data_IF_813654531320
#
_entry.id   IF_813654531320
#
_cell.length_a   1.000
_cell.length_b   1.000
_cell.length_c   1.000
_cell.angle_alpha   90.00
_cell.angle_beta   90.00
_cell.angle_gamma   90.00
#
_symmetry.space_group_name_H-M   'P 1'
#
loop_
_entity.id
_entity.type
_entity.pdbx_description
1 polymer ?
#
# COMPACT_ATOMS: atom_id res chain seq x y z
N UNK A 1 3.56 -38.72 -45.32
CA UNK A 1 3.74 -37.16 -44.98
C UNK A 1 3.33 -37.29 -43.14
N UNK A 2 4.78 -37.40 -42.54
CA UNK A 2 3.91 -37.09 -41.51
C UNK A 2 4.03 -35.81 -40.52
N UNK A 3 2.74 -36.16 -40.02
CA UNK A 3 1.70 -34.30 -39.08
C UNK A 3 2.91 -34.43 -37.43
N UNK A 4 3.39 -33.75 -37.71
CA UNK A 4 3.82 -33.40 -36.43
C UNK A 4 2.72 -32.55 -36.26
N UNK A 5 2.37 -33.11 -35.19
CA UNK A 5 1.51 -32.80 -33.82
C UNK A 5 2.44 -31.56 -32.60
N UNK A 6 2.21 -30.22 -32.78
CA UNK A 6 2.86 -29.53 -31.88
C UNK A 6 1.55 -29.78 -30.68
N UNK A 7 1.58 -30.57 -29.52
CA UNK A 7 0.84 -30.18 -28.48
C UNK A 7 1.28 -28.53 -28.09
N UNK A 8 0.59 -27.93 -28.13
CA UNK A 8 1.09 -26.54 -27.67
C UNK A 8 1.37 -26.20 -26.23
N UNK A 9 2.93 -26.29 -26.27
CA UNK A 9 3.38 -25.64 -24.97
C UNK A 9 2.47 -24.44 -24.56
N UNK A 10 1.21 -24.06 -24.49
CA UNK A 10 1.73 -22.84 -23.67
C UNK A 10 2.39 -22.97 -22.46
N UNK A 11 3.42 -21.83 -23.08
CA UNK A 11 4.19 -21.40 -21.85
C UNK A 11 3.21 -20.87 -20.88
N UNK A 12 2.74 -21.65 -19.40
CA UNK A 12 1.96 -20.95 -18.60
C UNK A 12 2.86 -20.93 -17.95
N UNK A 13 3.15 -19.41 -17.34
CA UNK A 13 4.02 -18.97 -16.11
C UNK A 13 2.91 -19.41 -15.42
N UNK A 14 2.96 -19.98 -14.21
CA UNK A 14 1.87 -20.56 -13.41
C UNK A 14 1.36 -18.91 -12.10
N UNK A 15 1.97 -18.45 -12.17
CA UNK A 15 1.70 -17.33 -11.47
C UNK A 15 1.65 -15.98 -11.84
N UNK A 16 1.30 -15.31 -13.12
CA UNK A 16 0.69 -14.53 -13.89
C UNK A 16 -0.69 -13.74 -13.57
N UNK A 17 -0.62 -12.68 -12.31
CA UNK A 17 -1.91 -12.45 -11.95
C UNK A 17 -2.30 -11.22 -12.20
N UNK A 18 -3.27 -11.42 -13.38
CA UNK A 18 -3.03 -9.86 -14.04
C UNK A 18 -5.08 -8.77 -13.50
N UNK A 19 -4.78 -7.71 -13.58
CA UNK A 19 -6.03 -7.09 -13.79
C UNK A 19 -6.25 -6.33 -14.77
N UNK A 20 -7.64 -5.68 -14.94
CA UNK A 20 -7.81 -5.05 -15.86
C UNK A 20 -7.99 -3.47 -15.14
N UNK A 21 -6.62 -2.11 -15.78
CA UNK A 21 -6.97 -0.54 -15.38
C UNK A 21 -6.74 0.15 -16.38
N UNK A 22 -7.03 1.37 -15.89
CA UNK A 22 -7.62 2.23 -16.78
C UNK A 22 -6.39 3.53 -16.74
N UNK A 23 -5.47 3.83 -17.83
CA UNK A 23 -4.52 4.59 -18.16
C UNK A 23 -5.01 6.17 -18.17
N UNK A 24 -4.87 6.66 -17.32
CA UNK A 24 -5.10 7.79 -17.27
C UNK A 24 -4.08 8.94 -17.04
N UNK A 25 -2.72 8.46 -16.91
CA UNK A 25 -1.04 9.28 -16.93
C UNK A 25 -1.11 10.87 -17.89
N UNK A 26 -2.09 10.46 -18.97
CA UNK A 26 -1.51 11.41 -19.77
C UNK A 26 -1.06 11.23 -20.88
N UNK A 27 -0.46 10.13 -20.91
CA UNK A 27 0.65 9.43 -21.81
C UNK A 27 0.50 7.85 -21.81
N UNK A 28 1.07 7.37 -23.02
CA UNK A 28 1.61 5.83 -23.23
C UNK A 28 2.29 5.25 -22.02
N UNK A 29 1.60 4.29 -21.63
CA UNK A 29 2.62 3.44 -20.80
C UNK A 29 3.05 2.32 -21.65
N UNK A 30 4.08 1.74 -21.55
CA UNK A 30 5.17 0.82 -22.22
C UNK A 30 4.60 -0.39 -22.04
N UNK A 31 5.29 -1.62 -22.62
CA UNK A 31 5.31 -2.99 -21.93
C UNK A 31 6.46 -3.02 -21.20
N UNK A 32 6.14 -3.67 -20.29
CA UNK A 32 6.79 -3.78 -18.79
C UNK A 32 7.18 -2.54 -18.09
N UNK A 33 6.58 -1.58 -18.43
CA UNK A 33 6.51 -0.40 -17.36
C UNK A 33 5.53 -0.87 -16.07
N UNK A 34 6.79 -0.28 -14.94
CA UNK A 34 5.36 -0.06 -13.71
C UNK A 34 4.87 0.72 -13.42
N UNK A 35 3.67 0.72 -13.36
CA UNK A 35 2.78 1.72 -12.85
C UNK A 35 1.35 1.43 -11.36
N UNK A 36 0.99 2.72 -11.15
CA UNK A 36 0.23 2.60 -10.51
C UNK A 36 -0.93 2.92 -11.23
N UNK A 37 -2.06 2.29 -11.34
CA UNK A 37 -3.23 2.82 -11.89
C UNK A 37 -4.33 1.55 -11.43
N UNK A 38 -5.36 2.79 -11.08
CA UNK A 38 -6.85 2.37 -10.25
C UNK A 38 -6.70 1.47 -8.88
N UNK A 39 -5.63 1.73 -8.32
CA UNK A 39 -4.78 1.66 -6.88
C UNK A 39 -4.05 0.52 -6.54
N UNK A 40 -3.93 0.07 -8.17
CA UNK A 40 -2.81 -1.00 -8.03
C UNK A 40 -1.58 -0.87 -8.60
N UNK A 41 -0.46 -1.48 -8.34
CA UNK A 41 0.96 -1.17 -8.14
C UNK A 41 1.08 -2.80 -9.50
N UNK A 42 2.01 -2.50 -10.92
CA UNK A 42 2.13 -3.44 -11.02
C UNK A 42 3.11 -3.36 -12.57
N UNK A 43 3.09 -3.89 -13.45
CA UNK A 43 3.72 -4.35 -14.43
C UNK A 43 2.81 -4.03 -16.06
N UNK A 44 2.72 -3.71 -16.77
CA UNK A 44 2.25 -3.70 -17.83
C UNK A 44 2.41 -4.73 -18.72
N UNK A 45 1.81 -5.55 -18.99
CA UNK A 45 1.57 -6.63 -20.26
C UNK A 45 0.98 -7.04 -21.45
N UNK A 46 0.51 -5.68 -21.63
CA UNK A 46 0.59 -5.44 -22.90
C UNK A 46 1.55 -5.30 -24.13
N UNK A 47 1.20 -5.89 -24.77
CA UNK A 47 2.60 -5.64 -26.39
C UNK A 47 2.85 -4.70 -26.64
N UNK A 48 1.45 -3.54 -27.13
CA UNK A 48 2.00 -2.57 -27.28
C UNK A 48 1.74 -1.19 -26.44
N UNK A 49 1.83 -1.87 -25.41
CA UNK A 49 1.54 -0.78 -24.00
C UNK A 49 0.03 -0.21 -23.70
N UNK A 50 -0.22 0.62 -22.65
CA UNK A 50 -1.23 0.96 -22.42
C UNK A 50 -1.82 2.36 -23.25
N UNK A 51 -2.40 2.97 -24.25
CA UNK A 51 -2.42 4.13 -24.73
C UNK A 51 -3.00 4.87 -23.42
N UNK A 52 -3.25 6.54 -23.78
CA UNK A 52 -3.84 6.98 -22.70
C UNK A 52 -5.62 6.96 -22.99
N UNK A 53 -6.01 6.87 -21.99
CA UNK A 53 -7.60 6.96 -21.97
C UNK A 53 -8.07 5.51 -22.61
N UNK A 54 -7.12 4.64 -22.18
CA UNK A 54 -7.73 3.20 -22.80
C UNK A 54 -7.33 2.12 -21.55
N UNK A 55 -7.92 0.71 -21.68
CA UNK A 55 -7.62 -0.15 -20.49
C UNK A 55 -6.77 -1.24 -21.13
N UNK A 56 -5.97 -1.84 -20.44
CA UNK A 56 -5.36 -2.93 -20.32
C UNK A 56 -4.94 -3.55 -19.45
N UNK A 57 -4.08 -4.42 -19.44
CA UNK A 57 -3.50 -5.33 -18.42
C UNK A 57 -2.20 -5.10 -17.45
N UNK A 58 -2.29 -5.06 -16.42
CA UNK A 58 -0.95 -5.21 -15.40
C UNK A 58 -0.87 -6.21 -14.58
N UNK A 59 0.35 -7.10 -14.43
CA UNK A 59 0.87 -8.30 -13.79
C UNK A 59 0.76 -7.26 -11.99
N UNK A 60 0.27 -7.95 -11.29
CA UNK A 60 0.31 -7.75 -10.00
C UNK A 60 0.67 -8.93 -9.01
N UNK A 61 1.25 -9.89 -9.37
CA UNK A 61 1.50 -10.87 -9.04
C UNK A 61 2.39 -10.92 -7.97
N UNK A 62 2.30 -11.10 -6.42
CA UNK A 62 3.14 -10.58 -5.47
C UNK A 62 4.64 -11.97 -5.24
N UNK A 63 4.14 -13.23 -5.90
CA UNK A 63 5.28 -14.00 -5.80
C UNK A 63 5.96 -13.92 -6.73
N UNK A 64 6.49 -12.93 -7.39
CA UNK A 64 6.69 -12.75 -8.70
C UNK A 64 8.42 -12.28 -8.01
N UNK A 65 9.24 -12.49 -8.49
CA UNK A 65 10.78 -10.74 -8.63
C UNK A 65 10.57 -9.96 -9.39
N UNK A 66 10.78 -8.54 -9.31
CA UNK A 66 11.15 -7.65 -10.38
C UNK A 66 12.42 -7.17 -9.87
N UNK A 67 12.83 -6.93 -11.10
CA UNK A 67 14.79 -6.52 -11.82
C UNK A 67 14.13 -5.49 -12.89
N UNK A 68 14.45 -3.53 -12.03
CA UNK A 68 14.04 -3.05 -13.02
C UNK A 68 15.21 -1.88 -12.58
N UNK A 69 15.33 -1.03 -13.89
CA UNK A 69 16.06 0.29 -13.90
C UNK A 69 15.20 1.63 -13.74
N UNK A 70 14.02 1.05 -13.58
CA UNK A 70 13.18 2.68 -13.08
C UNK A 70 12.86 2.82 -12.12
N UNK A 71 13.81 3.25 -11.43
CA UNK A 71 14.74 4.07 -10.30
C UNK A 71 15.15 5.38 -10.33
N UNK A 72 15.27 6.04 -9.12
CA UNK A 72 16.02 7.65 -9.16
C UNK A 72 17.46 7.32 -9.18
N UNK A 73 18.43 7.53 -9.50
CA UNK A 73 19.84 7.58 -10.01
C UNK A 73 20.24 7.93 -8.48
N UNK A 74 20.22 9.13 -8.12
CA UNK A 74 20.07 9.36 -6.43
C UNK A 74 20.04 8.62 -5.85
N UNK A 75 19.65 7.70 -5.69
CA UNK A 75 18.40 6.91 -4.34
C UNK A 75 19.81 5.48 -3.76
N UNK A 76 19.46 5.49 -3.07
CA UNK A 76 20.56 4.63 -2.24
C UNK A 76 20.14 2.94 -1.47
N UNK A 77 20.09 2.29 -2.49
CA UNK A 77 19.48 0.94 -2.20
C UNK A 77 20.05 -0.36 -0.92
N UNK A 78 19.54 -0.80 -0.23
CA UNK A 78 19.74 -1.46 0.99
C UNK A 78 19.01 -2.97 1.15
N UNK A 79 19.18 -4.04 1.16
CA UNK A 79 18.58 -4.96 1.35
C UNK A 79 17.79 -5.10 2.56
N UNK A 80 16.55 -5.75 2.34
CA UNK A 80 15.68 -5.70 3.33
C UNK A 80 15.04 -4.37 3.93
N UNK A 81 15.52 -3.71 3.20
CA UNK A 81 14.47 -1.85 3.32
C UNK A 81 13.07 -2.19 2.55
N UNK A 82 12.08 -1.38 2.62
CA UNK A 82 11.32 -0.75 1.76
C UNK A 82 11.28 -0.67 0.86
N UNK A 83 11.25 -1.03 -0.49
CA UNK A 83 11.14 0.45 -1.51
C UNK A 83 9.56 0.99 -1.99
N UNK A 84 9.51 2.06 -2.18
CA UNK A 84 8.61 2.59 -2.92
C UNK A 84 8.38 3.13 -3.99
N UNK A 85 7.47 2.89 -4.82
CA UNK A 85 6.63 3.59 -6.50
C UNK A 85 6.48 4.92 -6.24
N UNK A 86 7.15 5.79 -7.19
CA UNK A 86 6.60 7.28 -7.02
C UNK A 86 6.00 7.10 -8.04
N UNK A 87 4.62 7.67 -8.25
CA UNK A 87 4.29 7.78 -9.57
C UNK A 87 4.67 8.71 -10.53
N UNK A 88 4.65 8.27 -11.68
CA UNK A 88 5.28 9.29 -13.10
C UNK A 88 3.81 9.88 -13.10
N UNK A 89 3.62 10.62 -14.21
CA UNK A 89 2.51 11.05 -15.18
C UNK A 89 2.85 11.32 -16.37
N UNK A 90 2.18 12.98 -16.97
CA UNK A 90 1.98 12.88 -18.77
C UNK A 90 3.14 13.01 -19.27
N UNK A 91 4.05 13.08 -18.44
CA UNK A 91 5.69 13.28 -18.70
C UNK A 91 6.84 12.45 -18.74
N UNK A 92 7.12 11.28 -17.79
CA UNK A 92 7.44 10.74 -17.86
C UNK A 92 7.09 9.31 -16.86
N UNK A 93 7.59 7.92 -16.63
CA UNK A 93 7.55 6.95 -15.90
C UNK A 93 7.57 7.08 -14.67
N UNK A 94 6.80 6.24 -13.98
CA UNK A 94 7.41 6.22 -12.29
C UNK A 94 8.61 6.02 -11.86
N UNK A 95 8.78 5.71 -10.62
CA UNK A 95 10.49 5.35 -10.20
C UNK A 95 10.18 4.56 -8.82
N UNK A 96 10.96 3.35 -9.06
CA UNK A 96 11.18 2.99 -7.32
C UNK A 96 12.25 3.85 -6.68
N UNK A 97 12.20 4.18 -5.65
CA UNK A 97 12.21 5.20 -4.29
C UNK A 97 13.43 4.46 -3.49
N UNK A 98 14.32 5.01 -2.43
CA UNK A 98 14.93 4.39 -1.58
C UNK A 98 14.04 4.55 -0.17
N UNK A 99 13.63 5.77 -0.25
CA UNK A 99 13.04 6.35 0.79
C UNK A 99 11.46 6.60 0.49
N UNK A 100 10.96 6.77 2.11
CA UNK A 100 9.19 7.49 2.13
C UNK A 100 9.43 8.81 2.01
N UNK A 101 8.48 9.48 1.29
CA UNK A 101 8.25 10.97 0.52
C UNK A 101 6.92 10.42 0.90
N UNK A 102 5.90 11.79 0.90
CA UNK A 102 4.53 12.53 0.19
C UNK A 102 4.36 11.88 -1.08
N UNK A 103 2.93 10.72 -1.26
CA UNK A 103 3.04 10.34 -2.11
C UNK A 103 3.72 9.36 -3.07
N UNK A 104 4.28 8.76 -2.40
CA UNK A 104 4.90 7.22 -2.72
C UNK A 104 4.45 6.25 -2.42
N UNK A 105 4.48 5.40 -2.79
CA UNK A 105 3.47 4.43 -2.48
C UNK A 105 4.53 3.04 -1.99
N UNK A 106 4.62 2.71 -0.57
CA UNK A 106 5.32 1.23 -0.22
C UNK A 106 4.99 -0.06 -1.45
N UNK A 107 5.98 -0.44 -1.89
CA UNK A 107 5.84 -1.36 -3.01
C UNK A 107 6.27 -3.35 -2.78
N UNK A 108 7.19 -2.99 -2.15
CA UNK A 108 7.61 -4.36 -1.58
C UNK A 108 9.06 -3.81 -0.86
N UNK A 109 9.82 -5.07 -0.75
CA UNK A 109 10.83 -5.19 0.29
C UNK A 109 12.30 -5.83 -0.82
N UNK A 110 13.23 -4.51 -1.27
CA UNK A 110 14.56 -4.88 -1.87
C UNK A 110 15.33 -5.91 -1.13
N UNK A 111 15.50 -7.02 -2.05
CA UNK A 111 15.79 -8.15 -2.03
C UNK A 111 17.51 -8.21 -2.89
N UNK A 112 17.61 -7.37 -3.43
CA UNK A 112 19.23 -7.02 -4.63
C UNK A 112 19.19 -6.07 -4.81
N UNK A 113 20.45 -5.15 -5.59
CA UNK A 113 20.48 -4.11 -6.52
C UNK A 113 21.94 -4.09 -6.57
N UNK A 114 22.09 -3.70 -8.05
CA UNK A 114 23.25 -3.61 -8.95
C UNK A 114 23.56 -1.93 -8.50
N UNK A 115 25.17 -1.85 -8.98
CA UNK A 115 25.73 -0.85 -8.89
C UNK A 115 26.85 -0.90 -7.45
N UNK A 116 26.95 0.67 -7.49
CA UNK A 116 27.66 1.38 -6.01
C UNK A 116 26.18 2.62 -5.20
N UNK A 117 26.56 2.82 -4.10
CA UNK A 117 26.00 2.97 -3.33
C UNK A 117 26.02 5.16 -3.99
N UNK A 118 24.51 5.58 -4.07
CA UNK A 118 24.40 6.86 -4.92
C UNK A 118 24.71 6.61 -6.56
N UNK A 119 24.95 5.46 -6.96
CA UNK A 119 24.59 5.32 -8.45
C UNK A 119 24.56 3.95 -9.16
N UNK A 120 22.98 3.78 -7.84
CA UNK A 120 22.77 2.10 -8.39
C UNK A 120 21.79 1.95 -9.77
N UNK A 121 21.97 1.28 -10.34
CA UNK A 121 21.23 1.04 -11.62
C UNK A 121 19.87 0.09 -11.78
N UNK A 122 19.96 -0.77 -10.73
CA UNK A 122 18.79 -1.19 -10.84
C UNK A 122 18.75 -1.96 -9.53
N UNK A 123 17.77 -2.01 -8.82
CA UNK A 123 17.04 -2.96 -7.99
C UNK A 123 15.76 -4.15 -8.20
N UNK A 124 16.30 -4.78 -7.34
CA UNK A 124 15.20 -6.32 -7.54
C UNK A 124 14.34 -6.06 -5.97
N UNK A 125 13.51 -6.57 -5.93
CA UNK A 125 12.33 -6.20 -4.83
C UNK A 125 11.35 -7.83 -5.54
N UNK A 126 10.42 -8.52 -4.23
CA UNK A 126 8.98 -8.70 -4.37
C UNK A 126 8.22 -7.85 -4.31
N UNK A 127 7.22 -7.50 -5.09
CA UNK A 127 6.07 -6.48 -4.70
C UNK A 127 5.01 -7.37 -3.40
N UNK A 128 4.56 -6.52 -2.59
CA UNK A 128 3.59 -6.64 -1.70
C UNK A 128 2.06 -7.66 -2.36
N UNK A 129 1.55 -8.31 -1.39
CA UNK A 129 0.11 -8.82 -2.02
C UNK A 129 -1.06 -7.38 -2.25
N UNK A 130 -1.44 -7.82 -3.21
CA UNK A 130 -2.76 -6.53 -3.23
C UNK A 130 -4.10 -7.12 -2.97
N UNK A 131 -4.97 -6.05 -3.20
CA UNK A 131 -6.25 -6.37 -2.74
C UNK A 131 -6.68 -7.39 -2.18
N UNK A 132 -7.55 -8.45 -2.48
CA UNK A 132 -8.13 -9.61 -1.75
C UNK A 132 -7.07 -10.36 -1.38
N UNK A 133 -5.89 -10.23 -2.05
CA UNK A 133 -4.92 -11.76 -2.10
C UNK A 133 -3.94 -11.61 -0.75
N UNK A 134 -4.20 -10.24 -0.07
CA UNK A 134 -3.35 -9.63 1.01
C UNK A 134 -4.16 -10.41 2.27
N UNK A 135 -5.59 -9.83 1.85
CA UNK A 135 -6.39 -10.84 3.10
C UNK A 135 -6.70 -12.02 2.99
N UNK A 136 -6.35 -13.29 1.87
CA UNK A 136 -6.22 -14.64 1.80
C UNK A 136 -5.32 -15.12 1.74
N UNK A 137 -3.87 -14.57 1.56
CA UNK A 137 -2.49 -15.09 2.39
C UNK A 137 -2.51 -14.09 3.72
N UNK A 138 -2.86 -12.77 3.87
CA UNK A 138 -2.05 -13.16 5.77
C UNK A 138 -3.40 -13.25 6.60
N UNK A 139 -2.50 -13.86 7.92
CA UNK A 139 -3.15 -13.77 9.05
C UNK A 139 -3.63 -12.07 9.15
N UNK A 140 -5.20 -12.39 9.44
CA UNK A 140 -5.57 -10.69 10.13
C UNK A 140 -5.22 -11.11 11.49
N UNK A 141 -4.61 -9.61 11.52
CA UNK A 141 -3.67 -9.12 12.76
C UNK A 141 -4.58 -7.86 13.08
N UNK A 142 -4.91 -8.05 14.75
CA UNK A 142 -5.13 -6.55 15.13
C UNK A 142 -4.40 -5.53 16.36
N UNK A 143 -4.03 -4.74 16.38
CA UNK A 143 -3.70 -4.05 17.10
C UNK A 143 -4.73 -2.81 17.53
N UNK A 144 -4.59 -3.51 19.70
CA UNK A 144 -5.38 -2.58 20.42
C UNK A 144 -4.52 -1.79 20.65
N UNK A 145 -5.11 -0.13 21.06
CA UNK A 145 -4.42 0.80 21.41
C UNK A 145 -5.46 1.63 22.13
N UNK A 146 -4.76 1.64 23.95
CA UNK A 146 -5.83 2.85 24.56
C UNK A 146 -5.70 4.10 24.55
N UNK A 147 -6.82 4.46 24.27
CA UNK A 147 -7.23 6.36 24.19
C UNK A 147 -7.02 6.73 25.82
N UNK A 148 -6.16 7.06 26.27
CA UNK A 148 -6.17 7.73 27.64
C UNK A 148 -6.70 9.01 27.86
N UNK A 149 -7.66 9.12 29.45
CA UNK A 149 -7.83 9.96 29.78
C UNK A 149 -7.34 11.51 29.46
N UNK A 150 -7.99 12.16 29.01
CA UNK A 150 -7.46 13.75 29.39
C UNK A 150 -7.96 14.54 28.02
N UNK A 151 -7.98 15.80 28.22
CA UNK A 151 -8.19 17.13 27.24
C UNK A 151 -7.10 16.88 26.36
N UNK A 152 -6.99 16.50 24.98
CA UNK A 152 -5.78 16.57 23.90
C UNK A 152 -6.25 17.56 23.24
N UNK A 153 -5.59 18.82 23.31
CA UNK A 153 -5.32 19.82 22.66
C UNK A 153 -6.08 19.67 20.81
N UNK A 154 -6.36 20.04 20.35
CA UNK A 154 -6.98 19.79 18.98
C UNK A 154 -5.55 19.65 18.07
N UNK A 155 -5.03 18.52 17.26
CA UNK A 155 -3.66 18.53 16.91
C UNK A 155 -2.39 17.75 17.77
N UNK A 156 -2.58 17.51 18.90
CA UNK A 156 -1.68 16.92 19.79
C UNK A 156 -1.82 15.38 19.41
N UNK A 157 -0.72 14.94 19.19
CA UNK A 157 -0.69 13.62 18.60
C UNK A 157 0.01 12.82 19.84
N UNK A 158 0.23 11.68 20.23
CA UNK A 158 -0.57 10.56 19.41
C UNK A 158 -0.03 9.39 20.14
N UNK A 159 -1.11 8.08 20.59
CA UNK A 159 -0.30 7.17 21.22
C UNK A 159 -0.16 6.12 19.45
N UNK A 160 1.19 5.98 19.44
CA UNK A 160 1.56 5.47 18.55
C UNK A 160 1.24 3.56 18.47
N UNK A 161 1.00 3.35 17.38
CA UNK A 161 0.91 1.78 16.74
C UNK A 161 1.95 1.33 16.46
N UNK A 162 2.69 0.08 16.64
CA UNK A 162 3.82 -0.43 15.96
C UNK A 162 2.81 -1.31 15.25
N UNK A 163 2.33 -1.16 14.02
CA UNK A 163 1.89 -1.97 13.05
C UNK A 163 3.20 -1.83 12.25
N UNK A 164 3.97 -2.84 11.49
CA UNK A 164 4.28 -3.28 10.56
C UNK A 164 4.55 -2.41 9.55
N UNK A 165 4.96 -1.38 8.42
CA UNK A 165 4.94 -1.16 7.57
C UNK A 165 5.34 -1.88 6.20
N UNK A 166 4.11 -1.63 5.36
CA UNK A 166 4.06 -3.02 4.43
C UNK A 166 2.73 -3.40 4.81
N UNK A 167 2.15 -3.36 6.04
CA UNK A 167 0.92 -4.16 6.32
C UNK A 167 -0.52 -2.80 6.14
N UNK A 168 -1.34 -3.77 5.44
CA UNK A 168 -2.52 -3.11 4.25
C UNK A 168 -4.05 -3.28 5.98
N UNK A 169 -4.06 -1.86 5.91
CA UNK A 169 -5.17 -1.41 6.83
C UNK A 169 -6.93 -2.30 6.03
N UNK A 170 -7.19 -3.03 7.29
CA UNK A 170 -8.20 -3.73 6.50
C UNK A 170 -10.09 -2.97 7.49
N UNK A 171 -9.75 -2.65 8.59
CA UNK A 171 -10.59 -1.81 9.24
C UNK A 171 -10.08 -1.40 10.74
N UNK A 172 -10.69 -0.30 10.80
CA UNK A 172 -10.75 0.55 12.57
C UNK A 172 -12.05 0.62 13.23
N UNK A 173 -11.51 0.08 14.40
CA UNK A 173 -12.85 -0.03 15.36
C UNK A 173 -12.89 0.50 16.47
N UNK A 174 -13.46 1.30 16.50
CA UNK A 174 -13.77 2.44 17.92
C UNK A 174 -14.06 1.81 18.97
N UNK A 175 -14.27 1.42 20.52
CA UNK A 175 -14.66 1.48 21.99
C UNK A 175 -14.99 2.09 22.64
N UNK A 176 -15.44 2.71 23.31
CA UNK A 176 -15.59 3.42 24.74
C UNK A 176 -15.45 2.76 25.90
N UNK A 177 -14.89 2.79 26.63
CA UNK A 177 -14.41 2.13 27.93
C UNK A 177 -15.21 3.28 29.09
N UNK A 178 -15.87 4.23 28.86
CA UNK A 178 -16.42 5.32 29.74
C UNK A 178 -17.55 5.68 29.06
N UNK A 179 -18.30 6.78 29.69
CA UNK A 179 -18.92 7.58 29.22
C UNK A 179 -18.07 8.99 28.34
N UNK A 180 -18.51 8.87 27.34
CA UNK A 180 -17.27 10.01 26.17
C UNK A 180 -18.65 10.86 25.77
N UNK A 181 -18.43 12.51 25.76
CA UNK A 181 -19.02 12.94 24.64
C UNK A 181 -18.79 12.21 23.66
N UNK A 182 -19.68 12.50 22.66
CA UNK A 182 -18.93 11.67 20.84
C UNK A 182 -18.33 12.56 20.88
N UNK A 183 -17.15 11.97 20.43
CA UNK A 183 -15.71 12.48 20.09
C UNK A 183 -15.28 11.62 18.77
N UNK A 184 -14.90 12.34 17.67
CA UNK A 184 -13.62 11.30 16.79
C UNK A 184 -12.56 11.46 17.08
N UNK A 185 -11.82 9.76 16.80
CA UNK A 185 -10.43 9.55 16.60
C UNK A 185 -10.30 9.69 14.98
N UNK A 186 -8.83 10.33 14.85
CA UNK A 186 -8.28 10.64 13.26
C UNK A 186 -7.25 9.60 13.58
N UNK A 187 -7.37 8.62 12.66
CA UNK A 187 -5.85 7.88 12.33
C UNK A 187 -5.62 8.42 11.20
N UNK A 188 -3.85 8.44 11.40
CA UNK A 188 -3.02 8.77 10.35
C UNK A 188 -2.08 7.69 9.94
N UNK A 189 -1.82 8.11 9.08
CA UNK A 189 0.01 7.17 8.87
C UNK A 189 1.11 7.62 8.82
N UNK A 190 1.15 9.43 9.57
CA UNK A 190 1.75 10.53 10.08
C UNK A 190 1.72 11.05 9.03
N UNK A 191 1.30 11.03 7.80
CA UNK A 191 1.04 12.06 6.59
C UNK A 191 -0.35 12.27 6.58
N UNK A 192 -1.03 11.43 5.62
CA UNK A 192 -2.52 11.23 5.77
C UNK A 192 -3.20 10.94 6.48
N UNK A 193 -4.36 11.03 6.30
CA UNK A 193 -5.65 10.71 7.35
C UNK A 193 -6.45 9.40 6.38
N UNK A 194 -6.13 8.47 7.37
CA UNK A 194 -6.86 6.96 7.06
C UNK A 194 -7.38 6.74 7.15
N UNK A 195 -8.98 6.95 8.46
CA UNK A 195 -9.61 7.13 8.74
C UNK A 195 -10.34 7.73 9.88
N UNK A 196 -11.49 8.35 10.05
CA UNK A 196 -12.27 8.56 11.34
C UNK A 196 -13.63 7.87 11.73
N UNK A 197 -12.75 7.75 13.24
CA UNK A 197 -13.80 6.18 13.70
C UNK A 197 -14.23 7.35 15.17
N UNK A 198 -15.67 7.83 15.10
CA UNK A 198 -16.64 8.18 16.41
C UNK A 198 -16.38 7.00 17.89
N UNK A 199 -15.82 7.58 18.85
CA UNK A 199 -15.59 6.54 20.43
C UNK A 199 -16.94 6.74 20.52
N UNK A 200 -18.00 6.17 20.42
CA UNK A 200 -19.17 6.51 21.05
C UNK A 200 -19.67 5.46 22.45
N UNK A 201 -20.56 5.93 22.84
CA UNK A 201 -21.15 5.27 24.01
C UNK A 201 -20.89 4.84 24.63
N UNK A 202 -21.11 4.42 25.92
CA UNK A 202 -20.38 3.14 27.22
C UNK A 202 -20.78 1.69 26.22
N UNK A 203 -20.01 0.72 25.68
CA UNK A 203 -20.38 -0.78 25.21
C UNK A 203 -20.86 -0.70 24.43
N UNK A 204 -20.79 0.56 23.05
CA UNK A 204 -21.02 0.78 21.96
C UNK A 204 -19.50 0.17 20.88
N UNK A 205 -19.68 -0.65 20.13
CA UNK A 205 -18.89 -0.66 18.63
C UNK A 205 -18.91 0.29 18.12
N UNK A 206 -17.95 1.35 17.55
CA UNK A 206 -18.72 2.03 17.15
C UNK A 206 -16.96 1.65 15.67
N UNK A 207 -17.74 1.41 14.57
CA UNK A 207 -17.06 1.47 12.92
C UNK A 207 -16.64 2.86 12.92
N UNK A 208 -15.15 2.79 12.55
CA UNK A 208 -15.09 4.40 11.62
C UNK A 208 -15.79 4.28 10.67
N UNK A 209 -15.42 5.55 9.42
CA UNK A 209 -15.73 4.88 8.26
C UNK A 209 -14.81 4.01 8.04
N UNK A 210 -15.92 3.26 6.92
CA UNK A 210 -15.76 1.85 6.40
C UNK A 210 -14.18 2.19 5.19
N UNK A 211 -13.10 2.31 5.75
CA UNK A 211 -11.93 3.01 4.91
C UNK A 211 -11.83 1.68 3.64
N UNK A 212 -11.89 1.80 2.74
CA UNK A 212 -11.90 1.14 1.87
C UNK A 212 -10.37 -0.46 2.11
N UNK A 213 -10.94 -0.81 2.54
CA UNK A 213 -9.75 -1.59 3.06
C UNK A 213 -8.38 -2.31 2.57
N UNK A 214 -9.03 -1.56 1.23
CA UNK A 214 -7.84 -1.88 -0.14
C UNK A 214 -6.59 -0.52 -0.80
N UNK A 215 -6.86 0.41 -0.34
CA UNK A 215 -5.98 1.84 -0.70
C UNK A 215 -5.47 2.02 0.63
N UNK A 216 -4.78 1.54 1.71
CA UNK A 216 -3.93 2.34 2.99
C UNK A 216 -2.75 1.09 3.06
N UNK A 217 -1.42 1.49 2.49
CA UNK A 217 -0.45 0.35 3.03
C UNK A 217 0.08 1.34 4.13
N UNK A 218 0.53 0.48 5.50
CA UNK A 218 1.70 1.57 6.08
C UNK A 218 2.43 2.14 5.90
N UNK A 219 2.64 2.97 5.23
CA UNK A 219 4.26 3.43 4.59
C UNK A 219 5.20 3.96 5.66
N UNK A 220 4.82 4.08 6.86
CA UNK A 220 5.64 4.56 8.38
C UNK A 220 4.89 4.24 9.48
N UNK A 221 4.89 4.70 10.97
CA UNK A 221 4.39 3.92 12.08
C UNK A 221 2.93 4.71 12.46
N UNK A 222 2.09 3.67 12.53
CA UNK A 222 0.70 4.43 12.65
C UNK A 222 0.37 5.66 13.44
N UNK A 223 0.09 6.59 13.26
CA UNK A 223 0.05 8.09 14.47
C UNK A 223 -1.67 7.96 14.63
N UNK A 224 -2.18 7.91 15.75
CA UNK A 224 -3.32 8.10 16.16
C UNK A 224 -3.63 9.26 16.86
N UNK A 225 -4.98 10.52 16.40
CA UNK A 225 -4.93 11.40 16.74
C UNK A 225 -6.16 11.92 17.52
N UNK A 226 -6.39 12.18 19.00
CA UNK A 226 -8.22 11.58 19.60
C UNK A 226 -7.78 13.07 19.81
N UNK A 227 -9.42 13.49 19.73
CA UNK A 227 -9.64 14.99 20.32
C UNK A 227 -10.86 14.45 20.99
N UNK A 228 -10.08 14.15 22.42
CA UNK A 228 -10.64 13.87 23.54
C UNK A 228 -10.67 14.83 24.68
N UNK A 229 -12.13 15.38 24.91
CA UNK A 229 -12.20 16.38 26.02
C UNK A 229 -12.48 15.67 27.16
N UNK A 230 -13.19 14.63 26.76
CA UNK A 230 -13.49 13.99 28.49
C UNK A 230 -13.50 12.48 28.21
N UNK A 231 -12.71 11.88 27.29
CA UNK A 231 -12.94 10.03 27.33
C UNK A 231 -11.90 9.10 27.29
N UNK A 232 -12.38 8.14 27.53
CA UNK A 232 -11.37 6.83 27.56
C UNK A 232 -11.57 5.67 26.14
N UNK A 233 -11.52 5.40 25.36
CA UNK A 233 -11.41 4.11 24.73
C UNK A 233 -10.59 3.37 24.33
N UNK A 234 -10.52 2.53 23.53
CA UNK A 234 -9.85 1.47 22.78
C UNK A 234 -10.15 1.63 21.14
N UNK A 235 -8.91 2.25 20.66
CA UNK A 235 -8.91 2.20 19.15
C UNK A 235 -8.47 0.29 18.78
N UNK A 236 -8.82 -0.04 17.70
CA UNK A 236 -9.01 -1.22 17.64
C UNK A 236 -8.38 -1.32 15.93
N UNK A 237 -7.09 -1.77 15.43
CA UNK A 237 -6.42 -1.36 14.17
C UNK A 237 -6.44 -3.14 13.42
N UNK A 238 -7.38 -3.37 12.60
CA UNK A 238 -7.20 -4.96 11.81
C UNK A 238 -6.51 -4.41 10.68
N UNK A 239 -5.63 -5.06 10.94
CA UNK A 239 -4.49 -5.41 9.72
C UNK A 239 -4.28 -6.76 8.86
N UNK A 240 -3.26 -6.50 7.97
CA UNK A 240 -2.68 -8.20 7.13
C UNK A 240 -0.88 -7.37 7.31
#
# INVERSE_FOLDING_TARGET
MTTYDFPGLVEKTLSDKQVTVANNLGRAVENLELVHLDGYFGEVKEYDGIADGASGKINIDHERTIETDQIAAADTFVVGQIVFFAPGGSSAAGAIRAANAAGRIPVGICTEFGGSAGAHTFVVFRPFAQGNEALIGGALKAKRIAVPTGSHAAGAPVVNADIPVGSQIVGIIGQALATVSSEDVTVTDGTNTIGVVPIATVNALSFGTLINAYSVVVAAGLTLTADTTNGTGIITVLYI
#
